data_IF_023136592326
#
_entry.id   IF_023136592326
#
_cell.length_a   1.000
_cell.length_b   1.000
_cell.length_c   1.000
_cell.angle_alpha   90.00
_cell.angle_beta   90.00
_cell.angle_gamma   90.00
#
_symmetry.space_group_name_H-M   'P 1'
#
loop_
_entity.id
_entity.type
_entity.pdbx_description
1 polymer ?
#
# COMPACT_ATOMS: atom_id res chain seq x y z
N UNK A 1 20.64 -22.48 -10.06
CA UNK A 1 21.72 -21.77 -9.35
C UNK A 1 20.55 -21.23 -8.06
N UNK A 2 20.29 -20.16 -7.93
CA UNK A 2 19.47 -19.40 -6.89
C UNK A 2 18.57 -20.44 -6.45
N UNK A 3 17.64 -20.98 -7.48
CA UNK A 3 16.78 -21.80 -7.22
C UNK A 3 16.80 -22.92 -6.38
N UNK A 4 17.46 -23.79 -6.70
CA UNK A 4 18.57 -24.59 -5.51
C UNK A 4 18.99 -24.12 -4.60
N UNK A 5 19.40 -23.10 -4.48
CA UNK A 5 20.31 -22.28 -3.30
C UNK A 5 18.40 -21.84 -1.92
N UNK A 6 18.00 -21.44 -2.91
CA UNK A 6 16.32 -21.09 -2.51
C UNK A 6 15.95 -22.57 -1.53
N UNK A 7 16.09 -23.29 -2.46
CA UNK A 7 15.16 -24.63 -2.03
C UNK A 7 15.75 -24.97 -0.83
N UNK A 8 16.88 -25.15 -0.71
CA UNK A 8 18.33 -26.37 0.06
C UNK A 8 17.75 -25.25 1.91
N UNK A 9 17.96 -23.90 1.24
CA UNK A 9 17.95 -22.58 2.35
C UNK A 9 16.40 -22.94 3.18
N UNK A 10 15.42 -22.95 2.47
CA UNK A 10 13.95 -22.73 2.94
C UNK A 10 13.97 -24.27 3.00
N UNK A 11 14.20 -25.26 3.15
CA UNK A 11 14.26 -26.75 3.60
C UNK A 11 14.71 -26.89 4.86
N UNK A 12 16.19 -26.26 5.20
CA UNK A 12 16.90 -26.52 6.25
C UNK A 12 16.42 -25.34 7.24
N UNK A 13 15.55 -24.24 6.97
CA UNK A 13 15.23 -23.32 7.84
C UNK A 13 13.90 -23.99 8.39
N UNK A 14 12.79 -24.76 7.72
CA UNK A 14 11.80 -25.45 8.29
C UNK A 14 12.10 -26.60 8.84
N UNK A 15 12.91 -27.47 8.83
CA UNK A 15 13.84 -28.58 9.53
C UNK A 15 14.17 -28.02 11.10
N UNK A 16 14.15 -26.80 11.27
CA UNK A 16 14.51 -26.15 12.70
C UNK A 16 13.80 -25.49 13.00
N UNK A 17 12.87 -25.24 12.43
CA UNK A 17 11.33 -24.07 12.44
C UNK A 17 10.39 -24.61 11.93
N UNK A 18 9.33 -25.52 11.60
CA UNK A 18 8.10 -25.35 10.45
C UNK A 18 7.69 -24.33 10.39
N UNK A 19 7.39 -23.26 11.15
CA UNK A 19 6.00 -22.37 11.34
C UNK A 19 6.97 -20.81 11.01
N UNK A 20 8.47 -20.98 10.65
CA UNK A 20 8.92 -20.03 10.68
C UNK A 20 8.37 -20.06 8.43
N UNK A 21 8.23 -18.35 8.92
CA UNK A 21 7.78 -17.49 7.44
C UNK A 21 9.43 -18.16 6.24
N UNK A 22 9.26 -18.31 5.23
CA UNK A 22 9.95 -18.18 4.34
C UNK A 22 10.07 -17.63 3.12
N UNK A 23 9.85 -16.69 2.82
CA UNK A 23 9.92 -16.05 1.32
C UNK A 23 10.75 -15.90 0.31
N UNK A 24 10.21 -15.71 -0.68
CA UNK A 24 11.36 -15.20 -1.75
C UNK A 24 11.08 -14.29 -2.53
N UNK A 25 11.80 -12.96 -3.50
CA UNK A 25 11.95 -12.19 -3.95
C UNK A 25 12.78 -11.07 -3.22
N UNK A 26 12.10 -9.94 -3.30
CA UNK A 26 12.81 -8.38 -2.52
C UNK A 26 13.70 -7.93 -3.25
N UNK A 27 12.78 -8.28 -4.75
CA UNK A 27 13.80 -7.80 -6.03
C UNK A 27 13.34 -6.42 -6.44
N UNK A 28 14.19 -5.95 -7.37
CA UNK A 28 14.03 -4.60 -7.71
C UNK A 28 12.89 -4.61 -8.58
N UNK A 29 12.01 -4.09 -8.78
CA UNK A 29 10.50 -4.46 -9.03
C UNK A 29 10.35 -5.67 -8.89
N UNK A 30 8.80 -6.32 -9.90
CA UNK A 30 8.64 -7.49 -10.00
C UNK A 30 9.45 -8.73 -10.26
N UNK A 31 10.15 -8.51 -11.20
CA UNK A 31 10.89 -9.71 -11.37
C UNK A 31 10.58 -10.96 -12.07
N UNK A 32 9.42 -11.11 -12.59
CA UNK A 32 8.85 -12.71 -12.95
C UNK A 32 9.07 -13.51 -13.19
N UNK A 33 10.38 -13.36 -14.27
CA UNK A 33 10.78 -14.51 -14.84
C UNK A 33 11.79 -14.61 -13.82
N UNK A 34 12.73 -14.58 -13.54
CA UNK A 34 13.58 -14.30 -12.23
C UNK A 34 12.86 -15.51 -11.29
N UNK A 35 12.16 -15.25 -10.41
CA UNK A 35 11.28 -15.80 -9.63
C UNK A 35 10.72 -16.96 -10.20
N UNK A 36 10.36 -17.01 -11.04
CA UNK A 36 9.40 -18.66 -12.08
C UNK A 36 10.34 -19.54 -12.32
N UNK A 37 11.72 -18.84 -12.68
CA UNK A 37 12.96 -19.48 -12.60
C UNK A 37 13.35 -20.36 -11.47
N UNK A 38 13.77 -19.59 -10.48
CA UNK A 38 14.05 -19.74 -9.08
C UNK A 38 12.89 -21.07 -8.29
N UNK A 39 11.63 -20.48 -8.24
CA UNK A 39 10.45 -21.53 -8.17
C UNK A 39 10.17 -22.62 -8.68
N UNK A 40 10.73 -23.10 -10.55
CA UNK A 40 10.82 -24.13 -10.68
C UNK A 40 11.96 -25.21 -10.87
N UNK A 41 13.18 -24.15 -9.67
CA UNK A 41 13.80 -25.89 -9.21
C UNK A 41 13.22 -26.44 -7.91
N UNK A 42 12.41 -26.02 -7.63
CA UNK A 42 10.95 -26.84 -6.59
C UNK A 42 11.54 -25.97 -5.61
N UNK A 43 11.29 -24.82 -5.01
CA UNK A 43 11.76 -24.14 -3.91
C UNK A 43 10.37 -23.95 -3.26
N UNK A 44 9.05 -23.90 -4.59
CA UNK A 44 7.71 -22.97 -4.50
C UNK A 44 7.08 -23.94 -2.91
N UNK A 45 7.22 -25.37 -3.08
CA UNK A 45 6.33 -25.99 -1.64
C UNK A 45 6.94 -25.95 0.04
N UNK A 46 8.33 -25.32 -0.30
CA UNK A 46 8.68 -24.79 1.07
C UNK A 46 8.89 -23.23 1.04
N UNK A 47 8.09 -22.34 0.43
CA UNK A 47 8.06 -20.47 0.63
C UNK A 47 6.57 -20.42 0.88
N UNK A 48 6.64 -19.63 1.71
CA UNK A 48 5.23 -19.16 2.26
C UNK A 48 4.50 -17.49 1.14
N UNK A 49 5.52 -17.06 0.88
CA UNK A 49 5.30 -15.57 0.26
C UNK A 49 6.91 -15.23 -0.87
N UNK A 50 6.23 -14.65 -1.53
CA UNK A 50 6.31 -13.94 -2.43
C UNK A 50 6.67 -12.19 -2.65
N UNK A 51 7.92 -11.96 -2.51
CA UNK A 51 8.00 -10.14 -2.40
C UNK A 51 8.47 -9.39 -3.38
N UNK A 52 8.31 -7.94 -3.20
CA UNK A 52 8.46 -7.10 -4.65
C UNK A 52 8.90 -6.12 -3.74
N UNK A 53 9.85 -4.85 -4.66
CA UNK A 53 10.14 -3.67 -4.51
C UNK A 53 9.07 -2.46 -5.46
N UNK A 54 7.85 -2.29 -5.50
CA UNK A 54 7.38 -1.83 -6.24
C UNK A 54 8.08 0.19 -6.40
N UNK A 55 9.23 -0.07 -6.52
CA UNK A 55 9.77 1.54 -7.24
C UNK A 55 9.91 1.76 -8.24
N UNK A 56 9.54 3.07 -8.96
CA UNK A 56 8.69 3.49 -10.12
C UNK A 56 7.18 3.37 -10.26
N UNK A 57 6.96 2.81 -9.43
CA UNK A 57 5.43 3.52 -9.14
C UNK A 57 5.43 4.68 -9.09
N UNK A 58 4.30 5.66 -9.54
CA UNK A 58 4.01 6.74 -9.18
C UNK A 58 3.36 7.35 -8.37
N UNK A 59 2.75 6.15 -7.30
CA UNK A 59 1.70 6.42 -6.66
C UNK A 59 1.42 4.88 -6.08
N UNK A 60 0.88 4.66 -4.64
CA UNK A 60 0.69 3.24 -3.98
C UNK A 60 -0.53 2.62 -5.35
N UNK A 61 -1.84 2.88 -5.94
CA UNK A 61 -2.46 2.57 -6.97
C UNK A 61 -1.77 2.14 -8.00
N UNK A 62 -0.76 2.46 -8.37
CA UNK A 62 -0.43 2.43 -9.55
C UNK A 62 0.31 1.03 -9.58
N UNK A 63 0.16 0.25 -10.90
CA UNK A 63 1.38 -1.36 -11.15
C UNK A 63 2.79 -0.63 -11.46
N UNK A 64 3.84 -1.67 -10.76
CA UNK A 64 4.99 -1.71 -11.12
C UNK A 64 5.75 -2.10 -12.16
N UNK A 65 6.36 -1.95 -13.16
CA UNK A 65 7.17 -2.96 -14.41
C UNK A 65 7.85 -3.75 -13.75
N UNK A 66 8.35 -4.31 -14.65
CA UNK A 66 9.64 -5.40 -13.90
C UNK A 66 10.85 -5.04 -14.80
N UNK A 67 12.04 -5.78 -13.48
CA UNK A 67 13.33 -5.40 -14.22
C UNK A 67 13.45 -6.74 -13.85
N UNK A 68 14.16 -7.96 -14.60
CA UNK A 68 14.68 -9.21 -14.98
C UNK A 68 15.70 -9.18 -14.85
N UNK A 69 16.24 -10.25 -14.91
CA UNK A 69 17.96 -10.53 -15.76
C UNK A 69 17.54 -11.82 -16.39
N UNK A 70 17.92 -11.78 -17.70
CA UNK A 70 17.38 -12.86 -18.58
C UNK A 70 18.76 -12.81 -19.18
N UNK A 71 19.29 -14.20 -19.34
CA UNK A 71 20.43 -14.61 -19.90
C UNK A 71 22.11 -13.76 -19.86
N UNK A 72 21.72 -13.42 -18.67
CA UNK A 72 22.82 -12.27 -18.02
C UNK A 72 22.65 -11.12 -18.20
N UNK A 73 21.79 -10.36 -18.63
CA UNK A 73 21.33 -9.13 -19.00
C UNK A 73 20.20 -8.32 -18.51
N UNK A 74 19.88 -7.68 -18.08
CA UNK A 74 18.90 -7.03 -17.48
C UNK A 74 18.00 -6.48 -18.53
N UNK A 75 16.83 -7.00 -18.32
CA UNK A 75 15.11 -6.48 -19.15
C UNK A 75 14.25 -5.96 -18.59
N UNK A 76 13.95 -4.94 -18.80
CA UNK A 76 12.86 -3.68 -17.84
C UNK A 76 11.82 -4.54 -19.26
N UNK A 77 10.38 -4.28 -17.91
CA UNK A 77 9.09 -4.29 -19.09
C UNK A 77 8.09 -3.44 -18.45
N UNK A 78 7.24 -2.77 -19.04
CA UNK A 78 6.51 -1.25 -18.52
C UNK A 78 4.97 -2.32 -18.28
N UNK A 79 4.50 -1.79 -16.94
CA UNK A 79 3.33 -2.43 -16.48
C UNK A 79 2.99 -2.66 -17.96
N UNK A 80 2.07 -1.91 -18.55
CA UNK A 80 1.61 -2.07 -19.89
C UNK A 80 1.75 -3.23 -20.57
N UNK A 81 3.10 -3.85 -21.01
CA UNK A 81 3.36 -4.84 -21.44
C UNK A 81 3.57 -6.06 -20.97
N UNK A 82 3.34 -5.83 -19.76
CA UNK A 82 3.17 -7.05 -18.34
C UNK A 82 1.44 -7.15 -18.54
N UNK A 83 0.28 -6.12 -19.24
CA UNK A 83 -0.54 -6.54 -19.25
C UNK A 83 -1.63 -5.91 -17.53
N UNK A 84 -0.94 -4.81 -17.18
CA UNK A 84 -1.57 -4.35 -15.58
C UNK A 84 -1.52 -2.68 -15.74
N UNK A 85 -2.56 -1.73 -15.11
CA UNK A 85 -2.05 -0.58 -14.95
C UNK A 85 -1.77 -0.15 -13.14
N UNK A 86 -3.37 -1.20 -12.84
CA UNK A 86 -3.36 -0.70 -11.01
C UNK A 86 -2.51 -1.37 -10.25
N UNK A 87 -2.13 -1.41 -9.18
CA UNK A 87 -1.42 -2.20 -8.17
C UNK A 87 -2.68 -3.26 -8.11
N UNK A 88 -3.85 -3.40 -7.53
CA UNK A 88 -4.65 -4.56 -8.03
C UNK A 88 -4.71 -5.39 -9.32
N UNK A 89 -4.68 -5.16 -10.40
CA UNK A 89 -4.22 -5.78 -11.89
C UNK A 89 -2.61 -6.43 -11.69
N UNK A 90 -1.63 -5.23 -11.09
CA UNK A 90 -0.43 -6.22 -11.06
C UNK A 90 -0.63 -7.88 -10.05
N UNK A 91 -1.27 -7.30 -8.75
CA UNK A 91 -1.17 -8.59 -8.02
C UNK A 91 -1.90 -9.78 -8.43
N UNK A 92 -2.96 -9.60 -9.13
CA UNK A 92 -3.75 -10.39 -10.10
C UNK A 92 -3.04 -10.94 -10.89
N UNK A 93 -1.80 -10.35 -11.61
CA UNK A 93 -1.04 -10.69 -12.85
C UNK A 93 -0.37 -11.91 -11.63
N UNK A 94 0.41 -11.29 -10.97
CA UNK A 94 1.38 -11.82 -9.60
C UNK A 94 0.68 -13.09 -9.34
N UNK A 95 -0.39 -13.37 -8.72
CA UNK A 95 -1.22 -14.29 -8.42
C UNK A 95 -1.24 -15.38 -9.36
N UNK A 96 -1.54 -15.00 -10.78
CA UNK A 96 -1.99 -16.10 -11.61
C UNK A 96 -0.52 -16.62 -12.01
N UNK A 97 0.10 -15.90 -11.90
CA UNK A 97 1.89 -16.19 -12.83
C UNK A 97 2.15 -17.08 -11.78
N UNK A 98 2.20 -16.54 -10.01
CA UNK A 98 2.83 -18.21 -9.04
C UNK A 98 1.81 -19.21 -8.41
N UNK A 99 0.83 -19.09 -8.87
CA UNK A 99 0.09 -19.79 -8.30
C UNK A 99 0.31 -21.49 -8.78
N UNK A 100 1.16 -21.87 -9.77
CA UNK A 100 1.13 -22.94 -10.68
C UNK A 100 2.00 -23.84 -9.09
N UNK A 101 3.14 -22.46 -8.33
CA UNK A 101 4.22 -23.33 -7.78
C UNK A 101 3.75 -23.60 -6.21
N UNK A 102 2.76 -22.64 -5.64
CA UNK A 102 2.16 -22.84 -4.57
C UNK A 102 0.95 -21.35 -4.65
N UNK A 103 -0.13 -21.65 -4.85
CA UNK A 103 -1.63 -21.24 -4.21
C UNK A 103 -2.02 -20.18 -3.20
N UNK A 104 -1.18 -20.50 -2.39
CA UNK A 104 -1.71 -20.41 -1.16
C UNK A 104 -0.63 -19.05 -0.61
N UNK A 105 0.62 -18.44 -1.40
CA UNK A 105 1.73 -17.17 -1.59
C UNK A 105 0.91 -15.93 -0.26
N UNK A 106 1.48 -15.55 0.58
CA UNK A 106 1.24 -14.23 0.53
C UNK A 106 2.23 -13.21 0.13
N UNK A 107 1.61 -12.44 -0.16
CA UNK A 107 2.81 -11.18 -1.14
C UNK A 107 3.18 -9.96 -0.32
N UNK A 108 3.79 -9.50 -0.25
CA UNK A 108 5.04 -8.69 0.53
C UNK A 108 5.26 -7.68 -0.66
N UNK A 109 4.98 -6.41 -0.64
CA UNK A 109 5.93 -4.94 -0.79
C UNK A 109 6.54 -4.54 0.38
N UNK A 110 7.54 -5.59 0.71
CA UNK A 110 8.51 -5.62 1.59
C UNK A 110 9.54 -4.36 1.49
N UNK A 111 9.86 -3.87 0.49
CA UNK A 111 10.39 -2.14 0.56
C UNK A 111 9.51 -1.26 -0.82
N UNK A 112 9.12 -0.47 0.02
CA UNK A 112 9.08 1.25 -0.86
C UNK A 112 8.94 2.16 -0.19
N UNK A 113 8.85 3.57 -0.61
CA UNK A 113 8.55 4.09 -0.13
C UNK A 113 8.42 5.48 -1.21
N UNK A 114 8.40 6.40 -0.90
CA UNK A 114 8.47 7.97 -1.75
C UNK A 114 9.49 9.21 -1.47
N UNK A 115 10.28 9.12 -1.82
CA UNK A 115 11.51 10.34 -0.95
C UNK A 115 11.04 11.72 -1.51
N UNK A 116 11.57 12.22 -0.29
CA UNK A 116 11.79 14.18 -0.98
C UNK A 116 13.26 14.16 -1.43
N UNK A 117 12.52 15.02 -2.39
CA UNK A 117 14.41 15.75 -2.94
C UNK A 117 14.98 16.62 -2.33
N UNK A 118 16.23 16.35 -2.38
CA UNK A 118 17.64 16.93 -1.82
C UNK A 118 18.37 17.17 -2.60
N UNK A 119 19.04 18.49 -2.14
CA UNK A 119 19.76 19.63 -3.21
C UNK A 119 21.24 18.79 -3.94
N UNK A 120 21.08 17.70 -3.44
CA UNK A 120 22.67 16.58 -3.97
C UNK A 120 22.22 15.98 -4.20
N UNK A 121 20.41 15.63 -4.91
CA UNK A 121 20.41 13.70 -5.22
C UNK A 121 20.21 14.25 -6.81
N UNK A 122 20.76 13.16 -6.92
CA UNK A 122 20.45 12.88 -8.59
C UNK A 122 19.26 12.38 -9.56
N UNK A 123 18.31 12.29 -8.78
CA UNK A 123 16.88 12.18 -8.75
C UNK A 123 16.44 13.29 -8.78
N UNK A 124 14.75 13.47 -9.36
CA UNK A 124 13.49 14.48 -8.58
C UNK A 124 12.92 13.35 -7.84
N UNK A 125 12.49 13.61 -6.70
CA UNK A 125 11.69 13.11 -5.66
C UNK A 125 10.28 14.44 -5.37
N UNK A 126 9.81 14.17 -4.05
CA UNK A 126 8.43 14.98 -4.05
C UNK A 126 9.45 16.02 -2.98
N UNK A 127 8.32 15.70 -2.19
CA UNK A 127 8.45 17.02 -0.74
C UNK A 127 8.04 16.01 0.44
N UNK A 128 8.44 16.16 1.66
CA UNK A 128 8.15 15.77 2.83
C UNK A 128 6.48 15.77 3.19
N UNK A 129 5.70 16.61 2.46
CA UNK A 129 4.26 16.51 2.49
C UNK A 129 3.76 15.33 1.43
N UNK A 130 4.22 15.51 0.38
CA UNK A 130 4.06 14.33 -0.63
C UNK A 130 4.44 12.98 -0.08
N UNK A 131 5.52 13.33 -0.19
CA UNK A 131 6.01 11.71 0.95
C UNK A 131 4.75 10.91 2.18
N UNK A 132 4.52 11.94 2.64
CA UNK A 132 3.72 11.75 4.12
C UNK A 132 2.33 11.25 3.17
N UNK A 133 1.84 12.00 2.22
CA UNK A 133 0.61 11.42 1.79
C UNK A 133 0.71 10.07 0.66
N UNK A 134 1.63 10.34 0.58
CA UNK A 134 1.98 8.49 -0.52
C UNK A 134 2.45 7.71 0.73
N UNK A 135 2.17 7.52 1.76
CA UNK A 135 2.59 6.82 2.84
C UNK A 135 1.03 6.43 3.49
N UNK A 136 0.30 6.77 3.92
CA UNK A 136 -0.88 7.12 3.86
C UNK A 136 -1.20 6.05 2.69
N UNK A 137 -1.53 6.77 1.73
CA UNK A 137 -1.78 5.85 0.37
C UNK A 137 -1.61 4.14 0.69
N UNK A 138 -0.43 3.97 0.33
CA UNK A 138 0.76 3.07 0.78
C UNK A 138 -0.14 2.25 1.54
N UNK A 139 0.01 2.40 2.90
CA UNK A 139 -0.45 1.47 4.18
C UNK A 139 -2.00 1.22 3.94
N UNK A 140 -3.27 2.26 3.23
CA UNK A 140 -4.76 1.57 2.85
C UNK A 140 -4.38 0.72 2.01
N UNK A 141 -3.92 0.88 1.01
CA UNK A 141 -3.56 0.02 -0.28
C UNK A 141 -3.25 -1.38 0.28
N UNK A 142 -1.81 -1.64 1.23
CA UNK A 142 -1.68 -2.94 1.34
C UNK A 142 -2.84 -3.67 2.56
N UNK A 143 -3.78 -2.87 3.41
CA UNK A 143 -4.37 -2.97 4.15
C UNK A 143 -5.70 -3.43 3.53
N UNK A 144 -6.20 -3.26 2.19
CA UNK A 144 -7.45 -3.05 1.37
C UNK A 144 -7.17 -4.25 0.18
N UNK A 145 -5.49 -4.65 -0.12
CA UNK A 145 -5.01 -6.09 -0.80
C UNK A 145 -4.87 -6.99 -0.03
N UNK A 146 -4.61 -7.13 1.29
CA UNK A 146 -4.35 -8.27 1.77
C UNK A 146 -2.36 -8.35 1.92
N UNK A 147 -1.72 -7.21 1.09
CA UNK A 147 -0.48 -7.25 0.86
C UNK A 147 0.54 -6.82 2.06
N UNK A 148 1.44 -7.73 2.87
CA UNK A 148 2.34 -6.88 3.81
C UNK A 148 3.04 -5.77 2.95
N UNK A 149 3.20 -4.63 3.27
CA UNK A 149 3.26 -3.82 3.39
C UNK A 149 4.51 -2.80 4.78
N UNK A 150 5.66 -2.86 3.98
CA UNK A 150 7.09 -2.49 4.54
C UNK A 150 7.27 -1.21 4.38
N UNK A 151 7.08 -0.26 4.86
CA UNK A 151 7.82 1.55 4.86
C UNK A 151 9.25 1.48 4.40
N UNK A 152 10.09 1.70 3.53
CA UNK A 152 11.73 1.75 3.92
C UNK A 152 12.36 3.10 3.73
N UNK A 153 13.00 3.65 4.47
CA UNK A 153 13.28 3.24 6.12
C UNK A 153 13.34 3.95 6.99
N UNK A 154 13.58 2.95 8.81
CA UNK A 154 13.41 4.08 9.70
C UNK A 154 14.38 5.20 9.88
N UNK A 155 15.71 4.74 9.36
CA UNK A 155 17.16 5.29 9.36
C UNK A 155 17.37 5.22 8.27
N UNK A 156 18.32 5.79 7.65
CA UNK A 156 19.11 5.90 6.69
C UNK A 156 20.14 6.47 7.05
N UNK A 157 21.57 5.50 6.53
CA UNK A 157 22.59 6.04 6.54
C UNK A 157 23.24 6.82 4.85
N UNK A 158 22.69 6.73 4.21
CA UNK A 158 23.08 6.79 2.67
C UNK A 158 22.66 8.16 2.62
N UNK A 159 23.92 9.07 2.48
CA UNK A 159 24.11 10.42 2.40
C UNK A 159 23.60 10.66 0.52
N UNK A 160 22.83 10.19 -0.11
CA UNK A 160 22.83 10.57 -1.58
C UNK A 160 21.25 10.78 -1.37
N UNK A 161 20.54 9.94 -1.12
CA UNK A 161 18.94 9.78 -1.19
C UNK A 161 18.68 9.87 0.99
N UNK A 162 16.94 10.56 1.16
CA UNK A 162 16.72 10.44 1.89
C UNK A 162 14.99 9.45 2.23
N UNK A 163 16.09 8.09 2.72
CA UNK A 163 14.71 7.02 2.31
C UNK A 163 13.87 7.05 4.08
N UNK A 164 14.50 8.13 5.16
CA UNK A 164 14.09 7.05 6.40
C UNK A 164 12.99 8.22 6.95
N UNK A 165 12.20 7.93 7.75
CA UNK A 165 11.20 8.28 8.80
C UNK A 165 11.20 9.17 9.57
N UNK A 166 12.65 9.29 9.62
CA UNK A 166 13.63 9.70 10.78
C UNK A 166 14.90 10.95 9.80
N UNK A 167 14.93 12.12 10.21
CA UNK A 167 16.08 12.51 9.57
C UNK A 167 17.31 12.08 10.04
N UNK A 168 18.55 11.76 8.67
CA UNK A 168 19.20 10.78 9.10
C UNK A 168 20.30 11.36 9.94
N UNK A 169 20.53 13.11 10.35
CA UNK A 169 21.33 13.95 11.20
C UNK A 169 21.26 14.14 12.73
N UNK A 170 19.92 14.45 12.91
CA UNK A 170 19.59 14.27 14.60
C UNK A 170 18.14 13.58 14.72
N UNK A 171 18.07 12.32 14.07
CA UNK A 171 16.82 11.30 14.37
C UNK A 171 15.46 12.14 14.01
N UNK A 172 15.37 13.40 14.24
CA UNK A 172 13.82 14.12 14.22
C UNK A 172 13.03 13.26 13.34
N UNK A 173 11.89 13.49 13.84
CA UNK A 173 10.45 12.89 12.99
C UNK A 173 9.99 13.97 11.72
N UNK A 174 10.14 13.08 10.66
CA UNK A 174 10.01 13.47 9.21
C UNK A 174 7.87 14.10 9.58
N UNK A 175 7.17 14.41 8.65
CA UNK A 175 5.76 14.38 8.67
C UNK A 175 5.07 12.82 8.41
N UNK A 176 6.02 12.22 7.75
CA UNK A 176 5.13 10.75 6.85
C UNK A 176 5.31 9.73 8.35
N UNK A 177 6.27 10.23 9.73
CA UNK A 177 6.40 9.33 10.75
C UNK A 177 5.07 9.50 11.51
N UNK A 178 4.38 10.80 11.25
CA UNK A 178 2.74 10.73 12.14
C UNK A 178 1.77 10.26 11.16
N UNK A 179 1.99 10.33 9.82
CA UNK A 179 1.01 10.12 8.76
C UNK A 179 1.10 7.97 9.86
N UNK A 180 2.26 7.22 9.67
CA UNK A 180 2.50 6.40 9.20
C UNK A 180 2.18 5.77 10.69
N UNK A 181 2.22 6.56 11.79
CA UNK A 181 1.71 6.42 13.54
C UNK A 181 0.37 6.05 13.13
N UNK A 182 -0.71 7.45 12.76
CA UNK A 182 -2.11 7.14 12.39
C UNK A 182 -2.84 6.11 11.98
N UNK A 183 -1.96 5.87 10.62
CA UNK A 183 -2.54 4.96 9.62
C UNK A 183 -2.09 3.44 10.29
N UNK A 184 -1.52 3.16 11.29
CA UNK A 184 -0.80 1.71 11.81
C UNK A 184 -1.88 1.95 12.84
N UNK A 185 -1.93 2.90 13.63
CA UNK A 185 -3.48 3.13 14.90
C UNK A 185 -4.62 2.91 14.02
N UNK A 186 -5.24 3.41 13.13
CA UNK A 186 -6.39 3.11 12.72
C UNK A 186 -6.78 1.80 12.04
N UNK A 187 -5.81 1.43 10.83
CA UNK A 187 -6.03 -0.17 10.49
C UNK A 187 -5.53 -1.02 11.00
N UNK A 188 -5.13 -0.77 12.10
CA UNK A 188 -4.58 -2.14 13.00
C UNK A 188 -5.34 -3.37 13.25
N UNK A 189 -5.42 -4.49 12.91
CA UNK A 189 -6.43 -5.68 12.91
C UNK A 189 -7.55 -5.22 11.56
N UNK A 190 -7.61 -3.87 10.86
CA UNK A 190 -8.94 -4.08 9.84
C UNK A 190 -8.58 -4.68 8.19
N UNK A 191 -9.54 -5.03 7.69
CA UNK A 191 -9.63 -5.63 6.91
C UNK A 191 -10.82 -5.17 6.07
N UNK A 192 -10.33 -5.41 4.47
CA UNK A 192 -11.26 -4.51 3.42
C UNK A 192 -12.45 -5.57 3.41
N UNK A 193 -13.78 -4.89 3.66
CA UNK A 193 -15.07 -5.37 3.89
C UNK A 193 -16.32 -4.75 2.47
N UNK A 194 -16.01 -5.87 1.75
CA UNK A 194 -17.06 -5.76 0.83
C UNK A 194 -18.41 -5.99 0.78
N UNK A 195 -18.88 -6.04 1.66
CA UNK A 195 -20.23 -6.25 2.53
C UNK A 195 -20.78 -4.95 2.75
N UNK A 196 -20.38 -3.81 3.09
CA UNK A 196 -19.99 -2.09 3.48
C UNK A 196 -20.51 -1.87 2.20
N UNK A 197 -21.59 -1.06 2.33
CA UNK A 197 -22.36 -0.44 0.57
C UNK A 197 -22.06 1.19 1.23
N UNK A 198 -21.00 1.49 0.63
CA UNK A 198 -20.83 3.03 0.64
C UNK A 198 -20.25 3.62 -0.78
N UNK A 199 -20.97 4.91 -1.07
CA UNK A 199 -20.52 5.27 -2.34
C UNK A 199 -20.02 7.10 -1.91
N UNK A 200 -19.17 7.32 -2.59
CA UNK A 200 -18.92 8.84 -2.89
C UNK A 200 -18.89 9.57 -3.77
N UNK A 201 -20.00 10.59 -4.01
CA UNK A 201 -19.96 11.08 -5.15
C UNK A 201 -19.21 12.90 -5.32
N UNK A 202 -19.11 13.53 -6.36
CA UNK A 202 -18.61 14.68 -6.42
C UNK A 202 -17.60 14.80 -6.96
N UNK A 203 -17.19 15.89 -7.65
CA UNK A 203 -16.28 16.16 -8.57
C UNK A 203 -14.52 16.23 -8.28
N UNK A 204 -14.73 15.34 -7.57
CA UNK A 204 -13.24 15.03 -7.09
C UNK A 204 -12.73 14.16 -8.24
N UNK A 205 -11.47 14.55 -8.74
CA UNK A 205 -11.17 13.58 -10.23
C UNK A 205 -11.05 12.05 -9.25
N UNK A 206 -10.59 11.48 -9.58
CA UNK A 206 -10.25 10.02 -9.63
C UNK A 206 -10.77 9.85 -8.16
N UNK A 207 -11.83 10.04 -7.65
CA UNK A 207 -12.74 9.53 -6.34
C UNK A 207 -12.62 8.06 -5.95
N UNK A 208 -12.12 7.97 -4.89
CA UNK A 208 -12.26 6.66 -4.80
C UNK A 208 -12.92 6.58 -3.07
N UNK A 209 -13.59 5.66 -2.93
CA UNK A 209 -14.56 5.16 -1.73
C UNK A 209 -14.39 3.31 -1.41
N UNK A 210 -13.27 3.22 -0.56
CA UNK A 210 -13.07 1.59 -0.14
C UNK A 210 -13.76 2.08 1.24
N UNK A 211 -14.06 0.40 1.58
CA UNK A 211 -14.77 0.06 2.58
C UNK A 211 -13.76 -0.95 3.65
N UNK A 212 -14.10 -0.88 5.01
CA UNK A 212 -13.25 -2.13 5.56
C UNK A 212 -13.55 -1.96 7.07
N UNK A 213 -13.84 -3.47 7.28
CA UNK A 213 -14.29 -3.73 8.94
C UNK A 213 -12.92 -3.29 10.02
N UNK A 214 -13.42 -2.85 10.93
CA UNK A 214 -11.68 -2.42 11.88
C UNK A 214 -11.74 -3.98 13.08
N UNK A 215 -11.02 -3.88 13.51
CA UNK A 215 -10.82 -4.76 14.51
C UNK A 215 -11.66 -5.12 15.56
N UNK A 216 -12.63 -4.08 15.65
CA UNK A 216 -13.03 -3.90 16.82
C UNK A 216 -14.90 -4.24 16.65
N UNK A 217 -15.07 -4.66 15.37
CA UNK A 217 -16.11 -4.20 14.41
C UNK A 217 -16.80 -3.13 13.86
N UNK A 218 -16.17 -1.89 13.90
CA UNK A 218 -16.57 -0.38 13.25
C UNK A 218 -16.67 -0.78 11.58
N UNK A 219 -17.52 0.02 11.04
CA UNK A 219 -17.32 0.09 9.78
C UNK A 219 -16.24 1.42 9.66
N UNK A 220 -15.15 1.54 8.27
CA UNK A 220 -14.53 2.08 8.39
C UNK A 220 -14.46 2.11 6.90
N UNK A 221 -15.01 3.80 6.27
CA UNK A 221 -14.91 4.14 4.83
C UNK A 221 -13.96 5.28 4.21
N UNK A 222 -12.95 4.58 3.52
CA UNK A 222 -12.09 5.91 3.11
C UNK A 222 -12.24 6.85 1.96
N UNK A 223 -11.73 7.47 1.82
CA UNK A 223 -12.71 8.35 0.74
C UNK A 223 -11.49 9.36 0.25
N UNK A 224 -10.81 9.28 -0.93
CA UNK A 224 -10.33 10.17 -2.01
C UNK A 224 -9.58 10.53 -3.33
N UNK A 225 -8.92 11.42 -3.62
CA UNK A 225 -9.04 11.75 -4.90
C UNK A 225 -7.35 11.23 -5.36
N UNK A 226 -7.50 10.01 -5.60
CA UNK A 226 -5.99 8.86 -6.19
C UNK A 226 -5.36 9.68 -7.31
N UNK A 227 -5.04 11.19 -7.79
CA UNK A 227 -4.19 11.66 -8.37
C UNK A 227 -2.65 11.86 -7.75
N UNK A 228 -1.60 12.26 -8.31
CA UNK A 228 -0.70 12.71 -7.88
C UNK A 228 -0.67 13.41 -6.74
N UNK A 229 -0.08 12.95 -5.27
CA UNK A 229 0.01 14.21 -4.45
C UNK A 229 0.50 15.44 -4.79
N UNK A 230 0.35 16.46 -4.59
CA UNK A 230 0.69 17.70 -4.36
C UNK A 230 0.58 18.53 -2.88
N UNK A 231 1.50 19.54 -2.99
CA UNK A 231 1.57 20.18 -1.36
C UNK A 231 0.39 20.85 -1.32
N UNK A 232 -0.43 21.61 -2.19
CA UNK A 232 -1.09 22.48 -2.38
C UNK A 232 -2.56 22.19 -2.42
N UNK A 233 -2.88 20.95 -2.69
CA UNK A 233 -4.03 20.66 -3.27
C UNK A 233 -4.97 20.57 -1.83
N UNK A 234 -6.02 21.62 -2.80
CA UNK A 234 -7.32 21.85 -1.43
C UNK A 234 -8.84 20.92 -1.01
N UNK A 235 -8.25 20.09 -1.85
CA UNK A 235 -9.71 18.32 -1.64
C UNK A 235 -10.66 19.40 -2.83
N UNK A 236 -11.48 18.44 -2.55
CA UNK A 236 -13.10 18.67 -3.11
C UNK A 236 -13.65 18.34 -2.24
N UNK A 237 -14.80 18.93 -2.09
CA UNK A 237 -16.35 18.73 -1.65
C UNK A 237 -16.81 17.73 -2.42
N UNK A 238 -17.15 16.42 -1.43
CA UNK A 238 -18.06 15.47 -1.93
C UNK A 238 -18.86 14.89 -1.18
N UNK A 239 -20.18 14.20 -1.20
CA UNK A 239 -21.16 13.67 -0.34
C UNK A 239 -20.89 11.82 -0.48
N UNK A 240 -20.82 11.44 1.23
CA UNK A 240 -20.69 10.32 0.83
C UNK A 240 -22.33 9.75 1.37
N UNK A 241 -22.83 8.61 1.20
CA UNK A 241 -23.71 7.55 1.19
C UNK A 241 -23.07 6.48 1.78
N UNK A 242 -23.73 6.05 3.24
CA UNK A 242 -23.16 4.70 3.74
C UNK A 242 -24.44 4.15 4.24
N UNK A 243 -25.15 3.08 3.30
CA UNK A 243 -25.96 1.93 3.80
C UNK A 243 -26.21 1.53 5.42
N UNK A 244 -27.29 1.22 5.73
CA UNK A 244 -27.36 0.73 7.30
C UNK A 244 -26.54 1.21 8.36
N UNK A 245 -26.16 2.92 8.33
CA UNK A 245 -25.64 3.28 9.25
C UNK A 245 -26.68 4.43 9.50
N UNK A 246 -28.16 4.85 9.62
CA UNK A 246 -28.35 5.67 10.09
C UNK A 246 -28.66 5.57 11.22
N UNK A 247 -28.53 6.98 12.19
CA UNK A 247 -28.03 7.15 13.35
C UNK A 247 -27.35 6.72 14.06
N UNK A 248 -26.18 5.93 13.49
CA UNK A 248 -24.97 5.74 14.19
C UNK A 248 -23.79 7.23 14.00
N UNK A 249 -23.34 7.21 15.34
CA UNK A 249 -22.08 8.05 15.09
C UNK A 249 -20.93 7.86 14.04
N UNK A 250 -20.40 8.79 13.92
CA UNK A 250 -19.72 8.76 12.52
C UNK A 250 -18.02 9.81 13.00
N UNK A 251 -16.71 9.80 13.28
CA UNK A 251 -15.86 10.39 12.93
C UNK A 251 -15.20 10.64 11.78
N UNK A 252 -14.91 11.66 11.32
CA UNK A 252 -13.39 11.37 9.73
C UNK A 252 -12.08 11.87 11.07
N UNK A 253 -11.04 10.74 10.78
CA UNK A 253 -10.06 10.65 10.51
C UNK A 253 -9.36 11.18 9.65
N UNK A 254 -8.93 12.39 9.42
CA UNK A 254 -7.33 13.06 8.42
C UNK A 254 -6.24 12.04 8.73
N UNK A 255 -5.39 11.49 7.72
CA UNK A 255 -4.69 10.75 8.52
C UNK A 255 -3.28 11.41 7.93
N UNK A 256 -3.26 12.38 7.50
CA UNK A 256 -2.15 13.21 7.58
C UNK A 256 -1.81 14.43 8.59
N UNK A 257 -2.85 14.83 8.86
CA UNK A 257 -2.94 15.48 10.25
C UNK A 257 -2.89 14.78 11.41
N UNK A 258 -3.58 13.39 11.78
CA UNK A 258 -3.52 12.89 12.69
C UNK A 258 -4.71 13.58 13.31
N UNK A 259 -5.89 13.60 12.86
CA UNK A 259 -7.08 14.85 13.46
C UNK A 259 -8.15 13.79 13.61
N UNK A 260 -8.82 14.07 14.59
CA UNK A 260 -10.43 13.54 14.60
C UNK A 260 -11.30 14.66 15.00
N UNK A 261 -12.48 14.61 13.59
CA UNK A 261 -13.20 15.81 13.86
C UNK A 261 -14.73 14.71 13.53
N UNK A 262 -15.30 14.57 15.24
CA UNK A 262 -17.22 14.24 14.94
C UNK A 262 -17.82 14.70 13.59
N UNK A 263 -18.52 14.19 13.10
CA UNK A 263 -18.99 14.39 11.86
C UNK A 263 -20.52 14.58 12.02
N UNK A 264 -21.46 15.50 12.24
CA UNK A 264 -22.92 15.62 12.00
C UNK A 264 -23.68 15.00 10.49
N UNK A 265 -24.04 13.95 10.74
CA UNK A 265 -24.24 13.04 9.61
C UNK A 265 -25.61 13.44 9.53
N UNK A 266 -26.36 13.26 8.25
CA UNK A 266 -28.48 13.16 7.96
C UNK A 266 -28.63 11.30 8.02
N UNK A 267 -29.70 11.49 8.08
CA UNK A 267 -30.17 10.21 7.73
C UNK A 267 -31.40 10.32 6.41
N UNK A 268 -31.11 9.56 5.90
CA UNK A 268 -31.50 9.24 4.79
C UNK A 268 -32.35 7.77 4.59
N UNK A 269 -33.60 7.37 4.97
CA UNK A 269 -33.69 5.99 4.89
C UNK A 269 -33.11 4.80 6.31
N UNK A 270 -32.65 4.17 5.78
CA UNK A 270 -31.45 3.79 6.26
C UNK A 270 -30.33 3.80 6.32
N UNK A 271 -29.97 4.74 5.62
CA UNK A 271 -28.24 5.56 4.85
C UNK A 271 -28.02 6.25 6.18
N UNK A 272 -26.88 6.52 6.18
CA UNK A 272 -26.00 7.61 6.63
C UNK A 272 -25.79 8.65 5.64
N UNK A 273 -25.85 9.90 5.34
CA UNK A 273 -25.50 10.88 4.66
C UNK A 273 -24.38 12.13 5.06
N UNK A 274 -23.26 11.82 4.43
CA UNK A 274 -22.48 12.90 4.99
C UNK A 274 -21.95 13.74 3.64
N UNK A 275 -22.73 15.08 4.12
CA UNK A 275 -22.33 16.43 2.16
C UNK A 275 -21.14 17.23 3.35
N UNK A 276 -20.61 17.15 2.05
CA UNK A 276 -19.60 18.29 1.90
C UNK A 276 -18.33 18.05 2.55
N UNK A 277 -17.93 16.56 2.49
CA UNK A 277 -16.62 15.60 3.57
C UNK A 277 -15.62 16.09 2.08
N UNK A 278 -14.61 16.87 3.04
CA UNK A 278 -13.05 17.49 1.79
C UNK A 278 -12.90 15.93 1.56
N UNK A 279 -12.50 15.37 0.00
CA UNK A 279 -11.92 14.14 -0.60
C UNK A 279 -10.84 14.69 -0.79
N UNK A 280 -9.45 14.65 -0.10
CA UNK A 280 -8.05 15.01 -0.28
C UNK A 280 -7.55 14.03 -1.25
N UNK A 281 -6.02 14.83 -1.61
CA UNK A 281 -5.29 13.76 -2.04
C UNK A 281 -4.57 12.22 -1.46
N UNK A 282 -4.81 12.05 -0.49
CA UNK A 282 -5.18 11.26 0.95
C UNK A 282 -5.98 11.08 1.23
N UNK A 283 -6.36 9.69 1.88
CA UNK A 283 -7.60 9.16 2.37
C UNK A 283 -8.06 9.75 3.71
N UNK A 284 -8.78 10.68 3.94
CA UNK A 284 -9.88 10.90 4.88
C UNK A 284 -10.59 9.38 4.91
N UNK A 285 -10.62 8.93 6.21
CA UNK A 285 -11.58 7.77 6.88
C UNK A 285 -12.47 8.08 7.72
N UNK A 286 -13.76 7.94 7.39
CA UNK A 286 -14.67 7.45 7.93
C UNK A 286 -14.54 6.51 9.15
N UNK A 287 -14.78 6.78 10.06
CA UNK A 287 -15.18 5.75 11.24
C UNK A 287 -16.32 5.78 11.91
N UNK A 288 -17.32 4.73 11.98
CA UNK A 288 -18.73 4.52 12.44
C UNK A 288 -19.39 3.46 13.12
N UNK A 289 -20.17 3.35 14.34
CA UNK A 289 -19.71 2.98 15.78
C UNK A 289 -21.14 3.18 16.30
#
# INVERSE_FOLDING_TARGET
AFGALLRETAKAIKEVDPDCGVLVGGTAALAPVFISRALAEGGGPHLDAVAFHPYGAPYPEAGVGSLDVIDGKQVSRSPAELGFRTNQEMLDFLRRKFSPFNPHFEYWSNEWNAIPTREDMPYKGGTEITEAKQAARFFLQGTLTGVRSVWWSLINENTVYDWGILRTSEQSRKPVYYTIQAMTTLLSGAKADPTIKATATGDAPELHCETLRGRDGEMLVAVWSAISPQDDYAGKRVSVRIANAAGESVDAVDTFHALVQTIEAKTDGDAMVIDGLLAMDYPVILRIR
#
